data_IF_755460227181
#
_entry.id   IF_755460227181
#
_cell.length_a   1.000
_cell.length_b   1.000
_cell.length_c   1.000
_cell.angle_alpha   90.00
_cell.angle_beta   90.00
_cell.angle_gamma   90.00
#
_symmetry.space_group_name_H-M   'P 1'
#
loop_
_entity.id
_entity.type
_entity.pdbx_description
1 polymer ?
#
# COMPACT_ATOMS: atom_id res chain seq x y z
N UNK A 1 3.07 3.06 12.28
CA UNK A 1 1.77 3.01 11.72
C UNK A 1 1.20 1.98 12.47
N UNK A 2 -0.31 2.28 12.17
CA UNK A 2 -1.31 1.28 12.85
C UNK A 2 -2.36 0.74 12.12
N UNK A 3 -3.18 -0.40 12.56
CA UNK A 3 -4.43 -0.61 11.59
C UNK A 3 -5.20 0.95 11.90
N UNK A 4 -5.93 1.45 10.94
CA UNK A 4 -6.51 2.53 10.09
C UNK A 4 -6.65 4.04 10.44
N UNK A 5 -4.98 3.57 9.82
CA UNK A 5 -3.73 5.13 9.62
C UNK A 5 -4.40 5.19 8.08
N UNK A 6 -4.78 6.73 7.74
CA UNK A 6 -4.74 6.92 6.32
C UNK A 6 -3.47 7.13 6.10
N UNK A 7 -3.08 6.42 4.09
CA UNK A 7 -1.73 6.22 3.54
C UNK A 7 -1.96 6.75 2.74
N UNK A 8 -1.31 7.67 1.56
CA UNK A 8 -1.10 7.93 0.36
C UNK A 8 -0.19 7.46 -0.24
N UNK A 9 -0.78 6.70 -1.37
CA UNK A 9 0.22 6.07 -2.08
C UNK A 9 0.63 6.74 -2.97
N UNK A 10 1.84 6.85 -3.51
CA UNK A 10 3.13 7.85 -3.91
C UNK A 10 3.52 6.69 -5.36
N UNK A 11 3.78 5.43 -5.40
CA UNK A 11 3.90 5.02 -6.40
C UNK A 11 4.05 3.28 -5.63
N UNK A 12 3.33 2.36 -6.44
CA UNK A 12 3.33 1.17 -5.64
C UNK A 12 4.36 0.27 -6.67
N UNK A 13 5.04 -0.95 -6.60
CA UNK A 13 6.31 -1.39 -7.69
C UNK A 13 5.25 -2.19 -8.28
N UNK A 14 5.36 -2.01 -9.31
CA UNK A 14 4.66 -2.89 -10.19
C UNK A 14 5.44 -4.30 -10.90
N UNK A 15 6.70 -4.11 -10.62
CA UNK A 15 7.40 -5.20 -11.31
C UNK A 15 7.35 -7.03 -11.16
N UNK A 16 6.07 -6.97 -10.24
CA UNK A 16 5.66 -8.63 -10.24
C UNK A 16 4.34 -9.31 -10.80
N UNK A 17 4.02 -8.16 -12.04
CA UNK A 17 2.86 -8.60 -12.10
C UNK A 17 1.95 -7.94 -12.27
N UNK A 18 1.29 -7.32 -11.15
CA UNK A 18 0.42 -6.51 -10.74
C UNK A 18 -0.11 -5.47 -11.06
N UNK A 19 0.51 -4.97 -12.36
CA UNK A 19 0.93 -4.25 -12.99
C UNK A 19 -0.24 -2.62 -12.73
N UNK A 20 -1.36 -3.48 -13.49
CA UNK A 20 -2.34 -2.48 -13.48
C UNK A 20 -3.47 -2.12 -12.24
N UNK A 21 -3.46 -2.67 -11.44
CA UNK A 21 -4.08 -2.40 -10.01
C UNK A 21 -2.90 -2.05 -9.15
N UNK A 22 -1.92 -1.82 -9.20
CA UNK A 22 -1.05 -1.26 -8.75
C UNK A 22 -0.76 0.24 -9.14
N UNK A 23 -0.70 0.32 -10.53
CA UNK A 23 -1.09 1.90 -11.07
C UNK A 23 -2.51 3.00 -10.46
N UNK A 24 -3.06 1.49 -10.63
CA UNK A 24 -4.42 2.60 -10.46
C UNK A 24 -4.44 3.03 -8.95
N UNK A 25 -3.63 1.84 -7.77
CA UNK A 25 -3.53 2.96 -6.70
C UNK A 25 -2.73 4.32 -6.37
N UNK A 26 -2.11 4.61 -7.88
CA UNK A 26 -1.22 5.51 -7.10
C UNK A 26 -1.80 6.86 -7.02
N UNK A 27 -1.26 7.43 -6.19
CA UNK A 27 -1.95 8.85 -5.82
C UNK A 27 -3.05 8.63 -4.68
N UNK A 28 -3.20 7.80 -4.94
CA UNK A 28 -5.00 7.20 -3.69
C UNK A 28 -4.55 7.53 -2.50
N UNK A 29 -5.48 8.04 -1.72
CA UNK A 29 -5.70 7.95 0.06
C UNK A 29 -6.09 6.44 0.67
N UNK A 30 -5.61 5.71 0.84
CA UNK A 30 -6.11 4.55 1.62
C UNK A 30 -6.25 3.95 3.04
N UNK A 31 -6.65 2.94 3.48
CA UNK A 31 -6.68 2.52 4.88
C UNK A 31 -5.19 1.58 5.33
N UNK A 32 -5.12 1.50 6.03
CA UNK A 32 -4.14 0.49 6.36
C UNK A 32 -5.20 -0.68 7.38
N UNK A 33 -5.25 -1.94 6.74
CA UNK A 33 -6.05 -2.90 7.44
C UNK A 33 -5.25 -3.03 8.93
N UNK A 34 -3.92 -3.56 8.37
CA UNK A 34 -3.50 -4.65 9.61
C UNK A 34 -2.17 -4.67 9.08
N UNK A 35 -1.14 -4.54 9.71
CA UNK A 35 0.44 -4.84 9.27
C UNK A 35 0.61 -6.51 9.72
N UNK A 36 1.14 -7.45 8.98
CA UNK A 36 1.90 -8.70 9.13
C UNK A 36 2.87 -8.75 10.01
N UNK A 37 3.44 -10.16 9.69
CA UNK A 37 4.48 -10.22 10.78
C UNK A 37 5.72 -10.08 10.24
N UNK A 38 6.04 -9.23 8.78
CA UNK A 38 7.26 -9.22 8.06
C UNK A 38 6.85 -7.62 7.11
N UNK A 39 6.11 -7.11 7.97
CA UNK A 39 6.11 -5.71 7.35
C UNK A 39 5.34 -5.06 6.96
N UNK A 40 4.38 -5.82 6.12
CA UNK A 40 3.63 -5.43 4.95
C UNK A 40 2.44 -4.76 5.10
N UNK A 41 1.99 -3.59 4.70
CA UNK A 41 1.02 -2.73 4.85
C UNK A 41 -0.53 -3.47 4.30
N UNK A 42 -1.72 -4.05 5.01
CA UNK A 42 -2.59 -4.37 4.00
C UNK A 42 -3.67 -3.89 4.07
N UNK A 43 -4.06 -3.53 2.95
CA UNK A 43 -4.97 -2.06 2.56
C UNK A 43 -6.48 -2.67 2.95
N UNK A 44 -7.40 -1.99 3.47
CA UNK A 44 -8.94 -2.40 3.12
C UNK A 44 -9.53 -2.34 1.81
N UNK A 45 -9.20 -0.90 1.20
CA UNK A 45 -9.64 -0.73 -0.10
C UNK A 45 -9.70 -1.49 -1.47
N UNK A 46 -8.33 -2.82 -1.01
CA UNK A 46 -7.66 -3.59 -1.90
C UNK A 46 -7.30 -4.77 -1.40
N UNK A 47 -7.35 -5.60 -2.28
CA UNK A 47 -6.19 -6.96 -1.59
C UNK A 47 -4.60 -7.07 -1.92
N UNK A 48 -3.79 -5.20 -2.22
CA UNK A 48 -2.65 -5.15 -2.47
C UNK A 48 -2.13 -5.23 -0.82
N UNK A 49 -1.21 -4.66 -0.88
CA UNK A 49 -0.51 -4.43 0.16
C UNK A 49 1.08 -3.74 0.07
N UNK A 50 1.18 -2.31 1.15
CA UNK A 50 2.21 -1.96 0.44
C UNK A 50 3.66 -2.58 1.19
N UNK A 51 4.67 -2.74 0.41
CA UNK A 51 5.81 -2.97 1.00
C UNK A 51 7.07 -1.75 1.32
N UNK A 52 7.33 -2.26 2.65
CA UNK A 52 8.36 -0.98 3.28
C UNK A 52 9.50 -1.09 2.44
N UNK A 53 10.37 -0.12 1.69
CA UNK A 53 11.48 -0.35 1.04
C UNK A 53 11.37 -0.44 -0.42
N UNK A 54 10.04 -1.08 -0.70
CA UNK A 54 9.59 -1.20 -2.64
C UNK A 54 8.87 -0.04 -2.88
N UNK A 55 7.80 -0.42 -2.02
CA UNK A 55 7.08 0.81 -2.60
C UNK A 55 6.59 2.12 -1.96
N UNK A 56 6.25 3.09 -2.41
CA UNK A 56 6.75 4.78 -1.89
C UNK A 56 5.35 4.89 -1.50
N UNK A 57 4.99 5.23 -0.54
CA UNK A 57 3.70 6.23 0.41
C UNK A 57 4.26 7.03 1.50
N UNK A 58 3.33 7.72 2.23
CA UNK A 58 3.63 8.22 3.24
C UNK A 58 2.06 8.46 3.85
N UNK A 59 2.23 8.41 5.51
CA UNK A 59 1.17 7.94 6.57
C UNK A 59 0.48 9.72 6.70
N UNK A 60 -0.47 9.53 6.36
CA UNK A 60 -1.31 10.59 6.71
C UNK A 60 -1.92 11.44 8.00
#
# INVERSE_FOLDING_TARGET
MKKGDKIRIIRMDDSNGKDLQARQMNGRVVTAKFIDGIGQIHLEESGLALIPGVDEYEVI
#
